data_IF_212581036108
#
_entry.id   IF_212581036108
#
_cell.length_a   1.000
_cell.length_b   1.000
_cell.length_c   1.000
_cell.angle_alpha   90.00
_cell.angle_beta   90.00
_cell.angle_gamma   90.00
#
_symmetry.space_group_name_H-M   'P 1'
#
loop_
_entity.id
_entity.type
_entity.pdbx_description
1 polymer ?
#
# COMPACT_ATOMS: atom_id res chain seq x y z
N UNK A 1 8.58 -24.55 -17.75
CA UNK A 1 9.52 -24.31 -18.42
C UNK A 1 10.21 -23.29 -18.53
N UNK A 2 11.39 -23.13 -18.20
CA UNK A 2 12.02 -21.97 -17.52
C UNK A 2 12.96 -21.70 -18.69
N UNK A 3 12.31 -20.79 -19.73
CA UNK A 3 12.62 -20.43 -20.97
C UNK A 3 14.49 -20.02 -20.55
N UNK A 4 15.72 -20.93 -20.82
CA UNK A 4 17.08 -20.61 -20.87
C UNK A 4 17.23 -19.04 -21.25
N UNK A 5 17.96 -18.27 -20.93
CA UNK A 5 17.89 -16.85 -21.29
C UNK A 5 19.09 -16.77 -22.92
N UNK A 6 18.36 -16.78 -23.49
CA UNK A 6 18.37 -16.53 -24.67
C UNK A 6 18.74 -15.04 -25.21
N UNK A 7 20.19 -15.15 -25.25
CA UNK A 7 20.72 -13.21 -25.51
C UNK A 7 20.62 -13.22 -27.02
N UNK A 8 19.15 -13.08 -26.99
CA UNK A 8 18.59 -12.46 -28.74
C UNK A 8 18.72 -10.85 -28.49
N UNK A 9 19.12 -9.94 -29.08
CA UNK A 9 19.00 -8.73 -29.25
C UNK A 9 18.41 -7.83 -30.46
N UNK A 10 17.34 -7.68 -30.68
CA UNK A 10 16.71 -6.51 -31.53
C UNK A 10 17.72 -5.39 -31.70
N UNK A 11 18.93 -5.33 -32.66
CA UNK A 11 19.58 -4.33 -32.55
C UNK A 11 19.62 -4.38 -34.66
N UNK A 12 20.42 -3.47 -35.16
CA UNK A 12 20.23 -3.50 -36.30
C UNK A 12 20.84 -4.84 -37.33
N UNK A 13 21.76 -5.62 -36.02
CA UNK A 13 21.37 -6.75 -37.26
C UNK A 13 20.48 -7.40 -37.27
N UNK A 14 20.29 -7.73 -35.20
CA UNK A 14 19.46 -8.44 -34.76
C UNK A 14 17.80 -8.96 -35.48
N UNK A 15 17.09 -7.42 -36.45
CA UNK A 15 15.76 -7.52 -36.19
C UNK A 15 15.74 -7.78 -37.53
N UNK A 16 16.87 -7.61 -38.91
CA UNK A 16 16.99 -8.53 -40.15
C UNK A 16 17.13 -10.29 -40.12
N UNK A 17 18.20 -10.55 -39.16
CA UNK A 17 18.05 -12.15 -38.93
C UNK A 17 17.00 -12.62 -38.29
N UNK A 18 16.19 -11.79 -37.56
CA UNK A 18 14.91 -12.23 -36.57
C UNK A 18 13.77 -12.33 -38.26
N UNK A 19 13.62 -11.18 -39.08
CA UNK A 19 12.61 -11.14 -40.08
C UNK A 19 12.90 -12.13 -41.31
N UNK A 20 14.38 -12.44 -41.37
CA UNK A 20 14.37 -13.47 -42.38
C UNK A 20 14.05 -15.17 -41.80
N UNK A 21 13.99 -15.36 -40.35
CA UNK A 21 13.67 -16.63 -39.53
C UNK A 21 12.24 -16.99 -40.05
N UNK A 22 11.89 -15.88 -39.10
CA UNK A 22 10.18 -15.88 -39.59
C UNK A 22 9.67 -15.72 -40.72
N UNK A 23 10.07 -15.22 -41.53
CA UNK A 23 9.40 -15.68 -43.07
C UNK A 23 9.88 -16.82 -43.68
N UNK A 24 10.77 -17.51 -43.30
CA UNK A 24 11.62 -18.48 -43.77
C UNK A 24 10.90 -19.93 -43.33
N UNK A 25 10.44 -19.62 -42.16
CA UNK A 25 9.16 -21.00 -41.10
C UNK A 25 8.31 -20.66 -41.77
N UNK A 26 7.35 -19.52 -41.04
CA UNK A 26 5.75 -19.17 -41.11
C UNK A 26 5.78 -17.68 -40.90
N UNK A 27 4.22 -16.79 -40.98
CA UNK A 27 3.96 -15.75 -40.98
C UNK A 27 3.26 -15.70 -39.65
N UNK A 28 3.72 -15.04 -38.71
CA UNK A 28 2.97 -15.06 -37.58
C UNK A 28 1.40 -13.78 -37.50
N UNK A 29 0.56 -14.31 -36.71
CA UNK A 29 -0.21 -12.94 -36.77
C UNK A 29 -0.35 -12.10 -35.70
N UNK A 30 0.70 -12.75 -34.47
CA UNK A 30 0.72 -12.71 -33.08
C UNK A 30 2.09 -12.62 -32.79
N UNK A 31 2.82 -11.26 -32.86
CA UNK A 31 4.66 -11.70 -32.09
C UNK A 31 4.16 -10.79 -30.67
N UNK A 32 4.99 -12.02 -29.77
CA UNK A 32 4.55 -11.48 -28.41
C UNK A 32 6.39 -11.63 -27.74
N UNK A 33 6.31 -10.56 -27.08
CA UNK A 33 7.72 -10.67 -26.87
C UNK A 33 7.90 -10.43 -25.07
N UNK A 34 8.07 -11.76 -24.04
CA UNK A 34 8.23 -11.85 -22.76
C UNK A 34 9.58 -12.45 -22.30
N UNK A 35 10.20 -11.05 -21.30
CA UNK A 35 10.55 -9.59 -21.41
C UNK A 35 10.72 -8.96 -22.43
N UNK A 36 10.22 -7.96 -22.33
CA UNK A 36 10.57 -7.00 -23.49
C UNK A 36 12.45 -6.79 -23.17
N UNK A 37 12.84 -6.94 -21.99
CA UNK A 37 14.06 -6.68 -21.44
C UNK A 37 15.12 -7.30 -22.19
N UNK A 38 14.96 -8.10 -22.50
CA UNK A 38 15.81 -9.53 -22.98
C UNK A 38 16.27 -9.75 -24.63
N UNK A 39 15.46 -8.49 -25.22
CA UNK A 39 15.43 -8.11 -26.47
C UNK A 39 15.95 -6.57 -26.93
N UNK A 40 15.53 -5.86 -25.60
CA UNK A 40 16.04 -4.82 -25.85
C UNK A 40 17.79 -4.08 -26.03
N UNK A 41 17.46 -3.10 -27.01
CA UNK A 41 19.44 -2.64 -27.56
C UNK A 41 20.14 -1.55 -26.89
N UNK A 42 19.06 -0.98 -26.09
CA UNK A 42 19.19 0.56 -25.84
C UNK A 42 19.82 0.45 -24.67
N UNK A 43 20.68 1.45 -23.89
CA UNK A 43 21.71 1.37 -21.93
C UNK A 43 20.62 1.39 -21.22
N UNK A 44 19.63 2.16 -21.29
CA UNK A 44 18.28 1.87 -20.12
C UNK A 44 16.89 2.07 -20.65
N UNK A 45 16.58 0.80 -20.06
CA UNK A 45 15.11 1.06 -20.11
C UNK A 45 14.25 2.06 -19.49
N UNK A 46 14.97 2.55 -18.59
CA UNK A 46 14.37 3.69 -18.23
C UNK A 46 14.21 4.91 -19.07
N UNK A 47 15.12 4.92 -19.36
CA UNK A 47 15.35 6.30 -20.89
C UNK A 47 14.03 6.37 -22.04
N UNK A 48 13.42 7.20 -21.62
CA UNK A 48 12.14 7.19 -22.76
C UNK A 48 12.50 7.20 -23.63
N UNK A 49 13.61 7.59 -24.23
CA UNK A 49 13.56 8.18 -26.00
C UNK A 49 14.56 7.66 -26.62
N UNK A 50 14.97 6.21 -25.78
CA UNK A 50 15.70 5.12 -26.00
C UNK A 50 14.75 3.79 -26.10
N UNK A 51 13.80 4.03 -25.41
CA UNK A 51 12.65 3.32 -25.33
C UNK A 51 11.79 3.54 -26.74
N UNK A 52 11.19 4.50 -27.03
CA UNK A 52 11.06 5.05 -28.09
C UNK A 52 11.27 4.44 -29.32
N UNK A 53 12.57 4.88 -29.36
CA UNK A 53 13.53 4.36 -30.95
C UNK A 53 13.59 3.30 -30.82
N UNK A 54 13.33 2.36 -29.89
CA UNK A 54 13.40 0.97 -29.93
C UNK A 54 12.26 0.59 -29.92
N UNK A 55 10.79 0.88 -29.35
CA UNK A 55 9.66 0.54 -30.66
C UNK A 55 9.41 1.47 -31.94
N UNK A 56 9.68 1.77 -32.03
CA UNK A 56 9.54 2.54 -33.71
C UNK A 56 10.74 1.83 -34.56
N UNK A 57 11.80 2.09 -34.55
CA UNK A 57 12.69 1.54 -34.70
C UNK A 57 13.13 -0.09 -35.51
N UNK A 58 13.22 -0.86 -34.20
CA UNK A 58 13.36 -2.35 -34.04
C UNK A 58 11.27 -2.64 -34.27
N UNK A 59 10.25 -2.54 -33.31
CA UNK A 59 9.19 -3.25 -33.79
C UNK A 59 8.70 -3.30 -34.18
N UNK A 60 8.21 -2.08 -34.40
CA UNK A 60 7.10 -1.45 -35.67
C UNK A 60 7.88 -2.07 -37.35
N UNK A 61 9.27 -2.01 -37.49
CA UNK A 61 10.16 -2.65 -38.68
C UNK A 61 9.59 -3.83 -38.75
N UNK A 62 10.15 -4.82 -37.25
CA UNK A 62 9.83 -5.83 -37.35
C UNK A 62 8.30 -6.26 -37.90
N UNK A 63 7.63 -5.73 -37.37
CA UNK A 63 6.16 -6.11 -37.48
C UNK A 63 5.54 -5.61 -39.21
N UNK A 64 5.97 -4.95 -39.68
CA UNK A 64 5.87 -3.98 -40.99
C UNK A 64 6.02 -5.11 -41.81
N UNK A 65 7.43 -5.61 -41.65
CA UNK A 65 8.30 -5.95 -42.87
C UNK A 65 7.82 -7.60 -42.46
N UNK A 66 7.60 -8.02 -41.11
CA UNK A 66 7.14 -9.77 -41.17
C UNK A 66 5.18 -9.78 -41.54
N UNK A 67 4.88 -8.97 -40.83
CA UNK A 67 3.40 -8.76 -41.28
C UNK A 67 2.75 -7.10 -40.78
N UNK A 68 2.38 -6.88 -41.46
CA UNK A 68 1.52 -5.06 -41.26
C UNK A 68 0.11 -5.56 -40.52
N UNK A 69 -0.23 -6.89 -40.46
CA UNK A 69 -1.84 -6.87 -39.81
C UNK A 69 -1.61 -7.48 -38.23
N UNK A 70 -0.04 -7.86 -37.97
CA UNK A 70 0.30 -8.58 -36.88
C UNK A 70 0.11 -8.04 -36.11
N UNK A 71 -0.61 -8.34 -34.49
CA UNK A 71 -0.61 -7.96 -33.32
C UNK A 71 0.64 -7.99 -32.64
N UNK A 72 1.27 -7.17 -31.85
CA UNK A 72 2.34 -7.06 -31.22
C UNK A 72 2.05 -6.93 -29.92
N UNK A 73 2.28 -8.01 -28.87
CA UNK A 73 2.16 -7.82 -27.15
C UNK A 73 3.39 -7.78 -26.93
N UNK A 74 3.49 -6.69 -25.88
CA UNK A 74 5.13 -6.74 -25.15
C UNK A 74 4.88 -6.52 -23.79
N UNK A 75 5.56 -7.33 -22.96
CA UNK A 75 5.47 -7.65 -21.42
C UNK A 75 6.72 -7.27 -21.10
N UNK A 76 6.28 -5.54 -20.41
CA UNK A 76 7.49 -4.65 -19.50
C UNK A 76 7.26 -5.20 -18.22
N UNK A 77 8.27 -4.92 -17.35
CA UNK A 77 8.29 -5.27 -15.99
C UNK A 77 8.01 -3.92 -15.16
N UNK A 78 7.00 -3.39 -14.90
CA UNK A 78 6.65 -2.20 -13.76
C UNK A 78 7.61 -2.10 -12.80
N UNK A 79 7.84 -1.04 -12.56
CA UNK A 79 8.41 -0.84 -10.69
C UNK A 79 6.97 -1.16 -9.48
N UNK A 80 8.25 -1.78 -8.57
CA UNK A 80 7.10 -1.70 -7.39
C UNK A 80 6.56 -0.70 -6.95
N UNK A 81 5.04 -0.51 -7.21
CA UNK A 81 3.87 0.29 -6.77
C UNK A 81 4.25 0.42 -5.56
N UNK A 82 3.86 1.78 -4.32
CA UNK A 82 2.85 1.63 -3.40
C UNK A 82 1.54 1.61 -3.48
N UNK A 83 1.03 0.91 -2.70
CA UNK A 83 -0.68 0.43 -1.84
C UNK A 83 -1.20 2.31 -2.98
N UNK A 84 -0.60 3.45 -2.50
CA UNK A 84 -1.29 4.52 -2.17
C UNK A 84 -1.52 4.82 -4.34
N UNK A 85 -0.73 4.28 -4.84
CA UNK A 85 -0.54 4.85 -5.87
C UNK A 85 -1.45 3.81 -7.25
N UNK A 86 -1.78 2.91 -6.26
CA UNK A 86 -2.57 1.50 -7.21
C UNK A 86 -4.38 2.36 -7.14
N UNK A 87 -4.61 3.01 -5.82
CA UNK A 87 -6.01 3.18 -5.88
C UNK A 87 -6.74 4.54 -6.68
N UNK A 88 -5.84 5.32 -7.21
CA UNK A 88 -6.26 6.52 -7.94
C UNK A 88 -6.65 6.47 -9.83
N UNK A 89 -5.23 5.89 -10.13
CA UNK A 89 -5.20 5.29 -11.66
C UNK A 89 -3.96 4.15 -12.17
N UNK A 90 -3.83 2.70 -11.74
CA UNK A 90 -2.93 1.95 -11.92
C UNK A 90 -2.12 2.07 -12.80
N UNK A 91 -2.27 3.12 -14.33
CA UNK A 91 -1.64 3.55 -15.32
C UNK A 91 -0.58 4.89 -15.13
N UNK A 92 -1.39 5.65 -14.32
CA UNK A 92 -0.23 6.69 -13.90
C UNK A 92 1.17 6.59 -13.84
N UNK A 93 0.78 4.80 -12.59
CA UNK A 93 2.59 4.50 -11.94
C UNK A 93 3.35 4.24 -13.50
N UNK A 94 2.69 4.41 -14.36
CA UNK A 94 4.06 3.65 -15.68
C UNK A 94 4.32 5.53 -15.95
N UNK A 95 4.54 6.33 -14.76
CA UNK A 95 5.17 7.96 -15.32
C UNK A 95 6.10 7.76 -15.23
N UNK A 96 6.75 6.67 -14.85
CA UNK A 96 8.90 6.32 -15.67
C UNK A 96 8.59 5.88 -16.94
N UNK A 97 7.52 5.18 -17.43
CA UNK A 97 7.50 4.53 -18.81
C UNK A 97 6.62 5.41 -19.57
N UNK A 98 6.41 6.78 -19.58
CA UNK A 98 5.21 7.87 -20.36
C UNK A 98 5.63 7.51 -21.78
N UNK A 99 6.18 6.78 -22.58
CA UNK A 99 7.10 6.14 -23.75
C UNK A 99 5.63 5.16 -24.00
N UNK A 100 5.53 4.43 -23.16
CA UNK A 100 4.48 3.04 -23.51
C UNK A 100 3.11 3.27 -23.59
N UNK A 101 2.65 4.29 -22.58
CA UNK A 101 1.75 4.72 -23.29
C UNK A 101 1.08 5.89 -23.99
N UNK A 102 2.03 6.10 -24.38
CA UNK A 102 2.26 6.97 -25.71
C UNK A 102 2.42 5.96 -26.93
N UNK A 103 2.64 4.95 -27.40
CA UNK A 103 3.21 3.57 -27.88
C UNK A 103 1.82 2.71 -28.30
N UNK A 104 1.14 2.00 -27.15
CA UNK A 104 0.35 1.10 -27.10
C UNK A 104 -1.49 1.55 -27.17
N UNK A 105 -1.73 0.88 -28.34
CA UNK A 105 -3.31 0.54 -28.59
C UNK A 105 -4.43 0.08 -27.46
N UNK A 106 -3.38 -0.37 -26.86
CA UNK A 106 -4.37 -1.11 -25.62
C UNK A 106 -3.08 -1.90 -24.43
N UNK A 107 -3.56 -1.04 -23.29
CA UNK A 107 -2.46 -1.35 -21.80
C UNK A 107 -2.99 -2.13 -21.22
N UNK A 108 -2.65 -3.36 -20.57
CA UNK A 108 -2.99 -4.29 -19.46
C UNK A 108 -1.98 -4.30 -18.40
N UNK A 109 -2.79 -4.27 -17.08
CA UNK A 109 -1.54 -4.15 -15.93
C UNK A 109 -2.39 -4.63 -15.09
N UNK A 110 -1.46 -6.38 -14.79
CA UNK A 110 -1.43 -7.10 -13.90
C UNK A 110 -1.00 -6.73 -12.72
N UNK A 111 -1.76 -6.24 -11.17
CA UNK A 111 -1.01 -5.84 -9.93
C UNK A 111 -1.37 -6.32 -9.34
N UNK A 112 -0.86 -6.75 -7.64
CA UNK A 112 -1.16 -7.42 -6.44
C UNK A 112 -2.26 -6.30 -5.61
N UNK A 113 -3.16 -6.14 -4.97
CA UNK A 113 -3.60 -5.41 -4.08
C UNK A 113 -3.12 -6.09 -2.34
N UNK A 114 -2.48 -7.19 -2.42
CA UNK A 114 -2.16 -8.18 -1.10
C UNK A 114 -0.95 -8.82 -1.73
N UNK A 115 0.30 -8.57 -1.15
CA UNK A 115 1.70 -9.50 -1.31
C UNK A 115 1.63 -11.29 -0.80
N UNK A 116 0.32 -11.11 -0.11
CA UNK A 116 -0.17 -12.36 0.67
C UNK A 116 -0.82 -13.23 -0.53
N UNK A 117 -1.23 -12.70 -0.78
CA UNK A 117 -2.81 -13.49 -1.57
C UNK A 117 -1.93 -13.79 -3.01
N UNK A 118 -2.52 -14.80 -3.43
CA UNK A 118 -2.26 -14.82 -4.60
C UNK A 118 -3.30 -14.76 -5.85
N UNK A 119 -4.61 -13.59 -5.22
CA UNK A 119 -5.41 -13.14 -6.25
C UNK A 119 -5.04 -11.83 -7.09
N UNK A 120 -5.02 -11.49 -7.78
CA UNK A 120 -4.62 -10.28 -8.84
C UNK A 120 -5.49 -9.70 -9.82
N UNK A 121 -5.51 -8.55 -9.86
CA UNK A 121 -5.84 -7.86 -10.17
C UNK A 121 -5.44 -7.41 -12.01
N UNK A 122 -6.24 -7.09 -12.63
CA UNK A 122 -6.28 -7.01 -14.14
C UNK A 122 -6.94 -5.78 -14.71
N UNK A 123 -6.19 -4.56 -14.81
CA UNK A 123 -6.94 -3.35 -15.19
C UNK A 123 -6.36 -3.20 -16.83
N UNK A 124 -7.36 -2.28 -17.56
CA UNK A 124 -7.13 -2.15 -18.89
C UNK A 124 -6.94 -0.71 -19.53
N UNK A 125 -6.47 0.01 -20.26
CA UNK A 125 -5.97 0.72 -20.97
C UNK A 125 -7.02 0.94 -22.75
N UNK A 126 -7.83 1.71 -22.64
CA UNK A 126 -7.95 1.27 -24.65
C UNK A 126 -7.95 2.66 -25.13
N UNK A 127 -7.35 2.86 -25.81
CA UNK A 127 -7.67 3.87 -27.05
C UNK A 127 -8.67 4.29 -27.51
N UNK A 128 -8.61 2.92 -28.37
CA UNK A 128 -9.78 2.94 -29.32
C UNK A 128 -10.89 2.24 -28.43
N UNK A 129 -12.25 2.16 -28.78
CA UNK A 129 -13.46 0.92 -28.13
C UNK A 129 -13.76 1.37 -26.73
N UNK A 130 -14.73 0.31 -26.78
CA UNK A 130 -15.30 0.72 -25.04
C UNK A 130 -14.39 -0.13 -24.46
N UNK A 131 -14.80 0.84 -23.36
CA UNK A 131 -13.88 0.25 -21.73
C UNK A 131 -13.65 -1.23 -21.35
N UNK A 132 -12.79 -1.74 -21.06
CA UNK A 132 -13.09 -3.46 -20.52
C UNK A 132 -12.99 -2.77 -18.83
N UNK A 133 -13.62 -3.60 -18.62
CA UNK A 133 -13.91 -3.02 -16.82
C UNK A 133 -12.58 -4.74 -16.18
N UNK A 134 -11.79 -3.77 -14.69
CA UNK A 134 -10.82 -4.49 -14.29
C UNK A 134 -11.42 -6.01 -13.89
N UNK A 135 -10.39 -7.19 -13.92
CA UNK A 135 -11.15 -8.25 -13.58
C UNK A 135 -10.19 -8.41 -12.44
N UNK A 136 -10.91 -9.49 -11.94
CA UNK A 136 -10.12 -10.46 -11.13
C UNK A 136 -9.41 -11.75 -11.54
N UNK A 137 -8.47 -12.24 -11.41
CA UNK A 137 -7.95 -13.46 -11.95
C UNK A 137 -6.94 -13.97 -10.61
N UNK A 138 -6.82 -15.34 -10.76
CA UNK A 138 -6.29 -16.19 -9.34
C UNK A 138 -5.76 -17.13 -10.62
N UNK A 139 -4.49 -17.96 -9.77
CA UNK A 139 -3.97 -18.93 -9.90
C UNK A 139 -4.34 -20.52 -9.50
N UNK A 140 -5.28 -21.16 -10.34
CA UNK A 140 -5.60 -22.39 -9.51
C UNK A 140 -5.33 -23.43 -10.43
N UNK A 141 -5.06 -24.36 -10.09
CA UNK A 141 -3.89 -25.66 -10.26
C UNK A 141 -3.18 -25.08 -11.63
N UNK A 142 -2.22 -24.32 -11.36
CA UNK A 142 -1.74 -23.55 -12.45
C UNK A 142 -2.35 -23.01 -13.51
N UNK A 143 -3.62 -22.52 -13.33
CA UNK A 143 -4.02 -21.77 -14.61
C UNK A 143 -5.05 -20.52 -14.16
N UNK A 144 -4.82 -19.89 -15.11
CA UNK A 144 -5.05 -18.60 -14.66
C UNK A 144 -6.32 -18.17 -15.00
N UNK A 145 -7.79 -18.34 -14.37
CA UNK A 145 -9.14 -18.17 -14.09
C UNK A 145 -9.26 -16.90 -13.72
N UNK A 146 -10.57 -16.19 -14.23
CA UNK A 146 -11.22 -15.16 -14.07
C UNK A 146 -12.14 -15.02 -12.97
N UNK A 147 -11.97 -14.64 -11.71
CA UNK A 147 -12.98 -14.84 -10.48
C UNK A 147 -14.09 -14.03 -10.87
N UNK A 148 -15.11 -14.27 -10.55
CA UNK A 148 -16.38 -13.79 -10.68
C UNK A 148 -16.21 -12.21 -9.16
N UNK A 149 -16.93 -11.57 -10.03
CA UNK A 149 -17.38 -10.24 -8.95
C UNK A 149 -18.13 -10.45 -8.07
N UNK A 150 -19.00 -11.44 -7.83
CA UNK A 150 -19.63 -12.00 -6.91
C UNK A 150 -18.76 -12.85 -5.93
N UNK A 151 -17.79 -13.22 -6.08
CA UNK A 151 -16.90 -14.10 -5.02
C UNK A 151 -15.76 -12.99 -4.70
N UNK A 152 -15.36 -12.05 -5.79
CA UNK A 152 -15.09 -10.84 -5.80
C UNK A 152 -15.78 -9.89 -4.76
N UNK A 153 -16.82 -10.24 -4.17
CA UNK A 153 -17.37 -9.24 -3.12
C UNK A 153 -17.93 -10.07 -1.85
N UNK A 154 -17.49 -11.77 -1.88
CA UNK A 154 -17.28 -11.97 -0.36
C UNK A 154 -15.73 -11.55 0.11
N UNK A 155 -15.05 -11.55 -1.48
CA UNK A 155 -13.49 -10.68 -0.86
C UNK A 155 -13.32 -9.43 -0.95
N UNK A 156 -14.57 -8.60 -1.37
CA UNK A 156 -14.84 -7.38 -1.20
C UNK A 156 -15.12 -6.81 0.31
N UNK A 157 -16.50 -7.62 0.60
CA UNK A 157 -17.11 -7.45 1.78
C UNK A 157 -15.65 -7.75 2.68
N UNK A 158 -14.86 -8.83 3.24
CA UNK A 158 -13.57 -9.10 3.37
C UNK A 158 -12.82 -7.91 3.01
N UNK A 159 -12.58 -6.88 2.09
CA UNK A 159 -11.64 -6.08 1.68
C UNK A 159 -12.18 -4.84 1.97
N UNK A 160 -13.83 -4.61 2.56
CA UNK A 160 -13.96 -3.07 2.86
C UNK A 160 -14.11 -3.46 4.56
N UNK A 161 -14.24 -4.32 4.91
CA UNK A 161 -14.06 -4.78 6.37
C UNK A 161 -12.72 -4.93 6.86
N UNK A 162 -11.65 -5.68 5.86
CA UNK A 162 -10.21 -5.46 5.91
C UNK A 162 -9.61 -4.14 5.65
N UNK A 163 -10.15 -3.63 4.79
CA UNK A 163 -9.13 -1.87 4.88
C UNK A 163 -9.96 -1.19 5.70
N UNK A 164 -10.86 -1.16 6.63
CA UNK A 164 -11.37 -0.77 8.14
C UNK A 164 -10.80 -1.52 9.14
N UNK A 165 -10.15 -3.23 8.81
CA UNK A 165 -10.07 -3.66 10.01
C UNK A 165 -8.25 -3.48 9.84
N UNK A 166 -7.45 -3.55 8.43
CA UNK A 166 -6.14 -3.10 8.18
C UNK A 166 -5.76 -1.36 8.25
N UNK A 167 -6.81 -0.72 8.20
CA UNK A 167 -6.45 0.63 8.94
C UNK A 167 -6.68 0.32 10.43
N UNK A 168 -7.57 -0.47 11.57
CA UNK A 168 -7.69 -1.07 12.53
C UNK A 168 -6.48 -1.31 12.94
N UNK A 169 -5.41 -2.41 12.17
CA UNK A 169 -4.26 -3.52 12.72
C UNK A 169 -2.91 -2.76 11.67
N UNK A 170 -2.79 -1.46 11.70
CA UNK A 170 -1.73 -1.00 11.43
C UNK A 170 -2.07 0.78 12.66
N UNK A 171 -2.23 0.47 13.75
CA UNK A 171 -2.13 1.52 14.48
C UNK A 171 -1.74 2.87 13.79
N UNK A 172 -2.76 3.33 13.77
CA UNK A 172 -2.75 5.08 13.63
C UNK A 172 -1.30 5.99 14.54
N UNK A 173 -0.24 6.06 13.69
CA UNK A 173 1.15 6.60 14.11
C UNK A 173 1.08 7.35 15.97
N UNK A 174 0.02 7.85 15.89
CA UNK A 174 -0.54 8.73 17.15
C UNK A 174 -0.82 7.68 17.96
N UNK A 175 -1.29 6.43 18.21
CA UNK A 175 -1.90 5.45 19.09
C UNK A 175 -0.69 4.94 19.80
N UNK A 176 0.58 4.79 18.37
CA UNK A 176 1.69 3.65 18.57
C UNK A 176 2.73 4.93 19.89
N UNK A 177 2.74 5.97 19.38
CA UNK A 177 3.51 7.14 19.85
C UNK A 177 3.03 7.09 21.32
N UNK A 178 1.42 7.22 21.65
CA UNK A 178 0.82 7.31 23.04
C UNK A 178 1.57 6.07 23.92
N UNK A 179 1.35 4.94 23.42
CA UNK A 179 1.98 4.07 24.12
C UNK A 179 3.46 3.49 24.11
N UNK A 180 4.32 4.43 23.26
CA UNK A 180 5.69 4.13 23.46
C UNK A 180 6.02 5.36 24.30
N UNK A 181 5.51 6.73 24.54
CA UNK A 181 5.51 7.60 25.51
C UNK A 181 5.14 7.42 26.85
N UNK A 182 3.83 6.18 26.84
CA UNK A 182 3.22 5.74 28.48
C UNK A 182 4.86 4.86 28.71
N UNK A 183 5.33 4.31 28.11
CA UNK A 183 6.87 3.39 28.33
C UNK A 183 7.67 4.22 29.08
N UNK A 184 7.96 5.21 28.89
CA UNK A 184 9.02 6.05 29.00
C UNK A 184 8.43 6.98 30.44
N UNK A 185 7.14 6.82 31.10
CA UNK A 185 6.82 7.40 31.59
C UNK A 185 6.02 8.84 31.66
N UNK A 186 5.79 9.02 30.24
CA UNK A 186 5.09 10.22 30.09
C UNK A 186 3.39 10.46 29.42
N UNK A 187 2.64 10.39 29.81
CA UNK A 187 1.14 10.77 29.91
C UNK A 187 0.77 11.54 29.43
N UNK A 188 0.05 11.86 28.39
CA UNK A 188 -0.20 13.24 27.44
C UNK A 188 -1.83 13.44 27.42
N UNK A 189 -1.98 14.49 27.98
CA UNK A 189 -3.62 15.28 27.28
C UNK A 189 -3.79 15.46 25.76
N UNK A 190 -4.99 15.15 25.03
CA UNK A 190 -4.68 15.36 23.39
C UNK A 190 -4.18 16.88 23.03
N UNK A 191 -4.50 17.65 24.43
CA UNK A 191 -3.99 19.28 23.58
C UNK A 191 -2.04 18.98 24.27
N UNK A 192 -1.88 18.24 25.22
CA UNK A 192 -0.22 18.23 25.44
C UNK A 192 0.61 17.92 24.27
N UNK A 193 -0.22 16.32 23.85
CA UNK A 193 0.15 15.26 23.15
C UNK A 193 0.54 16.13 21.42
N UNK A 194 -0.96 17.36 20.74
CA UNK A 194 -0.61 17.69 20.03
C UNK A 194 0.28 18.92 20.03
N UNK A 195 0.91 19.67 20.87
CA UNK A 195 2.09 20.32 21.31
C UNK A 195 2.99 19.84 20.82
N UNK A 196 3.67 18.71 21.40
CA UNK A 196 5.08 18.22 22.01
C UNK A 196 5.26 17.36 20.47
N UNK A 197 4.38 16.83 19.33
CA UNK A 197 4.32 16.02 18.49
C UNK A 197 4.32 16.75 17.51
N UNK A 198 3.74 18.21 17.35
CA UNK A 198 3.66 19.81 16.25
C UNK A 198 4.67 18.90 15.11
N UNK A 199 4.59 19.00 14.04
CA UNK A 199 5.60 18.74 13.02
C UNK A 199 6.63 17.63 13.10
N UNK A 200 6.28 16.94 14.18
CA UNK A 200 7.36 15.83 14.39
C UNK A 200 6.22 14.45 13.62
N UNK A 201 7.16 13.70 13.50
CA UNK A 201 6.60 11.88 13.23
C UNK A 201 5.56 11.97 11.55
N UNK A 202 5.56 12.68 11.26
CA UNK A 202 4.51 13.16 10.06
C UNK A 202 3.45 13.54 10.50
N UNK A 203 2.95 14.03 11.20
CA UNK A 203 1.44 13.93 12.42
C UNK A 203 1.24 15.76 12.18
N UNK A 204 1.89 16.98 11.02
CA UNK A 204 1.46 17.73 10.61
C UNK A 204 1.12 18.76 12.03
N UNK A 205 -0.04 20.03 11.68
CA UNK A 205 0.19 20.95 12.18
C UNK A 205 -0.49 20.84 14.18
N UNK A 206 -0.91 21.43 15.10
CA UNK A 206 -1.34 20.54 16.24
C UNK A 206 -2.98 20.20 15.65
N UNK A 207 -3.56 21.27 15.12
CA UNK A 207 -5.14 21.56 14.80
C UNK A 207 -5.54 19.93 14.03
N UNK A 208 -4.49 19.43 12.87
CA UNK A 208 -4.55 18.45 12.18
C UNK A 208 -4.34 17.00 13.43
N UNK A 209 -3.30 17.26 14.23
CA UNK A 209 -3.26 16.33 15.09
C UNK A 209 -4.45 16.25 16.26
N UNK A 210 -4.67 17.03 16.55
CA UNK A 210 -6.16 17.14 17.17
C UNK A 210 -7.55 16.50 16.84
N UNK A 211 -7.54 16.86 15.87
CA UNK A 211 -8.54 16.48 14.91
C UNK A 211 -9.03 14.77 14.71
N UNK A 212 -7.55 14.31 14.61
CA UNK A 212 -7.20 12.81 14.17
C UNK A 212 -7.32 11.94 15.52
N UNK A 213 -6.82 12.88 16.64
CA UNK A 213 -6.96 12.17 17.91
C UNK A 213 -8.71 12.13 18.25
N UNK A 214 -9.52 13.25 18.03
CA UNK A 214 -10.61 13.52 17.82
C UNK A 214 -11.45 12.15 17.29
N UNK A 215 -11.49 11.80 16.48
CA UNK A 215 -11.70 10.48 15.29
C UNK A 215 -11.39 9.45 15.65
N UNK A 216 -9.94 9.25 16.36
CA UNK A 216 -9.44 7.95 17.02
C UNK A 216 -10.31 7.78 18.18
N UNK A 217 -10.54 8.56 18.97
CA UNK A 217 -11.43 8.12 20.19
C UNK A 217 -12.57 8.39 20.19
N UNK A 218 -13.00 8.97 19.25
CA UNK A 218 -14.62 8.32 18.89
C UNK A 218 -15.15 6.64 18.22
N UNK A 219 -14.01 6.44 17.59
CA UNK A 219 -13.90 5.23 17.13
C UNK A 219 -13.29 3.95 18.18
N UNK A 220 -13.53 4.59 19.63
CA UNK A 220 -12.81 4.03 20.03
C UNK A 220 -11.19 3.46 20.49
N UNK A 221 -10.46 3.65 20.07
CA UNK A 221 -9.09 3.78 19.85
C UNK A 221 -8.42 4.22 21.07
N UNK A 222 -8.83 6.29 21.19
CA UNK A 222 -8.11 6.55 22.33
C UNK A 222 -9.38 6.26 23.49
N UNK A 223 -9.01 6.13 24.28
CA UNK A 223 -9.61 6.30 25.62
C UNK A 223 -9.40 7.00 27.03
N UNK A 224 -9.96 7.24 27.42
CA UNK A 224 -9.21 8.41 28.68
C UNK A 224 -9.28 8.07 29.94
N UNK A 225 -8.17 8.44 30.85
CA UNK A 225 -8.39 8.33 32.50
C UNK A 225 -8.06 9.23 33.02
N UNK A 226 -9.47 9.98 34.18
CA UNK A 226 -9.76 11.34 34.51
C UNK A 226 -9.13 10.70 36.11
N UNK A 227 -8.49 10.12 36.35
CA UNK A 227 -7.91 9.60 37.59
C UNK A 227 -6.69 10.78 37.99
N UNK A 228 -7.12 11.57 39.30
CA UNK A 228 -6.44 12.97 39.85
C UNK A 228 -5.11 12.57 40.37
N UNK A 229 -4.70 10.76 40.66
CA UNK A 229 -3.46 10.53 41.07
C UNK A 229 -2.60 10.87 39.99
N UNK A 230 -3.08 10.50 38.30
CA UNK A 230 -2.23 10.76 36.97
C UNK A 230 -1.92 11.69 36.60
N UNK A 231 -3.41 12.43 36.96
CA UNK A 231 -3.37 14.16 36.20
C UNK A 231 -2.64 14.76 37.00
N UNK A 232 -0.93 15.03 37.02
CA UNK A 232 -0.40 16.05 37.59
C UNK A 232 -0.94 17.52 37.51
N UNK A 233 -1.78 18.03 38.21
CA UNK A 233 -2.00 19.42 38.13
C UNK A 233 -2.73 19.94 36.60
N UNK A 234 -3.67 18.61 35.75
CA UNK A 234 -3.90 19.22 34.75
C UNK A 234 -5.64 19.21 35.07
N UNK A 235 -6.06 20.15 34.21
CA UNK A 235 -7.28 20.92 34.20
C UNK A 235 -8.02 19.89 32.79
N UNK A 236 -7.84 19.22 32.31
CA UNK A 236 -8.11 18.49 31.10
C UNK A 236 -9.34 18.33 31.26
N UNK A 237 -10.03 18.26 30.22
CA UNK A 237 -11.69 18.14 30.21
C UNK A 237 -11.79 16.79 29.69
N UNK A 238 -11.17 16.08 29.31
CA UNK A 238 -10.88 14.49 28.93
C UNK A 238 -9.99 13.47 29.64
N UNK A 239 -8.79 14.65 30.63
CA UNK A 239 -7.68 13.83 30.95
C UNK A 239 -6.64 12.83 30.08
N UNK A 240 -5.98 12.15 30.65
CA UNK A 240 -4.67 11.31 29.98
C UNK A 240 -5.53 10.91 28.73
N UNK A 241 -4.88 10.24 27.64
CA UNK A 241 -5.17 9.50 26.85
C UNK A 241 -4.38 8.24 27.25
N UNK A 242 -5.26 7.28 26.91
CA UNK A 242 -5.44 5.77 26.90
C UNK A 242 -5.53 5.21 25.63
N UNK A 243 -4.91 4.27 25.56
CA UNK A 243 -4.99 3.12 24.41
C UNK A 243 -4.73 1.36 24.83
N UNK A 244 -5.52 0.75 24.13
CA UNK A 244 -6.03 -0.95 24.47
C UNK A 244 -4.43 -1.50 25.23
N UNK A 245 -4.05 -2.29 26.05
CA UNK A 245 -3.06 -2.37 26.80
C UNK A 245 -1.89 -1.65 26.84
N UNK A 246 -1.79 -0.28 27.30
CA UNK A 246 -1.28 0.49 27.65
C UNK A 246 -0.66 0.40 29.03
N UNK A 247 0.73 0.29 28.75
CA UNK A 247 1.30 -0.24 30.21
C UNK A 247 2.47 1.11 30.48
N UNK A 248 2.59 2.11 31.43
CA UNK A 248 3.56 3.43 31.53
C UNK A 248 4.39 3.30 33.16
N UNK A 249 5.95 3.77 32.18
CA UNK A 249 6.49 3.62 33.59
C UNK A 249 5.85 4.42 35.10
N UNK A 250 5.74 3.78 36.13
CA UNK A 250 4.95 4.56 37.31
C UNK A 250 6.46 5.37 38.06
N UNK A 251 7.30 4.77 38.18
CA UNK A 251 8.62 5.36 39.22
C UNK A 251 9.94 3.89 38.88
N UNK A 252 11.30 4.65 38.96
CA UNK A 252 12.28 3.52 39.18
C UNK A 252 12.60 3.47 40.55
N UNK A 253 12.53 2.48 41.14
CA UNK A 253 12.97 2.22 43.05
C UNK A 253 14.46 1.37 42.70
N UNK A 254 15.12 1.79 43.72
CA UNK A 254 16.59 1.47 43.89
C UNK A 254 16.30 0.25 44.79
N UNK A 255 16.67 -1.28 44.08
CA UNK A 255 16.58 -2.41 45.00
C UNK A 255 17.22 -1.72 46.13
N UNK A 256 17.97 -1.82 47.04
CA UNK A 256 18.52 -1.26 48.37
C UNK A 256 19.57 -2.89 48.95
N UNK A 257 19.39 -3.98 48.48
CA UNK A 257 20.57 -4.87 48.66
C UNK A 257 21.16 -4.94 47.32
N UNK A 258 20.78 -4.69 45.66
CA UNK A 258 21.89 -4.85 45.10
C UNK A 258 22.39 -3.17 44.06
N UNK A 259 21.88 -2.45 44.56
CA UNK A 259 21.78 -1.00 44.21
C UNK A 259 21.20 -0.78 42.55
N UNK A 260 20.56 -2.02 42.00
CA UNK A 260 20.16 -1.53 40.69
C UNK A 260 18.80 -0.87 40.27
N UNK A 261 18.62 -0.52 39.21
CA UNK A 261 17.38 0.28 39.10
C UNK A 261 16.29 -0.79 38.59
N UNK A 262 15.10 -1.11 39.45
CA UNK A 262 13.77 -1.48 39.07
C UNK A 262 12.85 -0.77 38.95
N UNK A 263 12.55 -0.64 37.29
CA UNK A 263 11.61 0.21 36.65
C UNK A 263 10.09 -0.38 37.26
N UNK A 264 9.20 0.41 37.94
CA UNK A 264 7.77 -0.33 38.11
C UNK A 264 6.91 -0.06 36.97
N UNK A 265 6.51 -0.84 36.39
CA UNK A 265 5.83 -0.50 35.48
C UNK A 265 4.08 -1.20 36.08
N UNK A 266 3.15 -0.08 35.42
CA UNK A 266 1.77 -0.78 35.60
C UNK A 266 0.91 0.02 34.46
N UNK A 267 -0.23 -1.20 34.58
CA UNK A 267 -1.28 -0.93 33.15
C UNK A 267 -2.17 0.05 33.65
N UNK A 268 -2.34 1.17 32.71
CA UNK A 268 -3.08 2.04 32.49
C UNK A 268 -4.70 2.07 32.21
N UNK A 269 -5.53 1.51 33.06
CA UNK A 269 -6.94 1.37 32.75
C UNK A 269 -8.03 2.69 32.06
N UNK A 270 -8.71 2.73 30.71
CA UNK A 270 -9.27 3.77 30.68
C UNK A 270 -10.61 3.81 32.12
N UNK A 271 -10.87 5.14 32.74
CA UNK A 271 -11.67 5.16 32.78
C UNK A 271 -12.93 6.45 32.32
N UNK A 272 -12.76 6.67 31.03
CA UNK A 272 -14.05 7.18 30.29
C UNK A 272 -13.77 7.14 28.95
N UNK A 273 -14.73 7.01 27.72
CA UNK A 273 -14.49 7.39 26.56
C UNK A 273 -15.17 8.16 26.08
N UNK A 274 -14.84 8.53 24.21
CA UNK A 274 -16.06 9.75 24.06
C UNK A 274 -16.78 9.02 22.74
N UNK A 275 -17.96 9.43 23.34
CA UNK A 275 -19.56 8.71 22.77
C UNK A 275 -19.60 9.08 21.36
N UNK A 276 -19.91 8.22 20.14
CA UNK A 276 -19.79 8.53 18.64
C UNK A 276 -20.66 9.60 18.33
N UNK A 277 -21.98 9.88 18.24
CA UNK A 277 -22.82 10.54 17.74
C UNK A 277 -22.79 11.98 18.91
N UNK A 278 -22.77 12.30 19.89
CA UNK A 278 -22.76 13.59 20.73
C UNK A 278 -21.22 14.08 21.04
N UNK A 279 -20.66 13.22 21.10
CA UNK A 279 -19.32 13.49 21.70
C UNK A 279 -18.96 13.67 23.13
N UNK A 280 -19.96 13.31 23.64
CA UNK A 280 -19.93 13.23 25.15
C UNK A 280 -18.92 11.95 25.51
N UNK A 281 -18.23 12.95 26.56
CA UNK A 281 -17.01 11.70 27.62
C UNK A 281 -18.02 11.01 28.24
N UNK A 282 -18.26 9.62 28.63
CA UNK A 282 -18.63 8.70 29.24
C UNK A 282 -18.07 7.60 30.05
N UNK A 283 -18.25 7.35 31.70
CA UNK A 283 -17.63 6.69 32.34
C UNK A 283 -17.73 5.15 31.37
N UNK A 284 -16.82 4.21 31.43
CA UNK A 284 -16.12 2.89 30.70
C UNK A 284 -17.27 1.93 31.83
N UNK A 285 -17.97 1.42 31.32
CA UNK A 285 -18.53 0.23 32.35
C UNK A 285 -17.85 -0.92 33.22
N UNK A 286 -16.51 -1.14 32.28
CA UNK A 286 -15.73 -2.08 32.40
C UNK A 286 -14.32 -1.67 31.87
N UNK A 287 -13.27 -1.44 32.96
CA UNK A 287 -11.94 -0.78 32.35
C UNK A 287 -11.42 -1.90 31.99
N UNK A 288 -11.40 -3.16 31.99
CA UNK A 288 -10.59 -4.27 31.53
C UNK A 288 -11.20 -4.75 30.37
N UNK A 289 -12.44 -4.59 29.82
CA UNK A 289 -12.67 -4.68 28.32
C UNK A 289 -12.20 -3.62 27.62
N UNK A 290 -11.66 -3.80 26.44
CA UNK A 290 -11.75 -2.80 25.90
C UNK A 290 -12.72 -2.96 24.87
N UNK A 291 -13.78 -2.17 24.13
CA UNK A 291 -14.68 -2.30 23.79
C UNK A 291 -14.52 -0.89 22.69
N UNK A 292 -14.58 -1.32 21.11
CA UNK A 292 -14.42 -0.53 19.71
C UNK A 292 -15.93 -0.06 19.77
N UNK A 293 -15.88 1.39 18.66
CA UNK A 293 -17.08 2.03 18.28
C UNK A 293 -17.09 2.14 17.18
#
# INVERSE_FOLDING_TARGET
MITDSIMMRLDEEGVPRLIQTIRQFFIPDVIVIDPLRNVFDGKSENDNMEMMMFLQDRIEVLRRQVNPLAGIMLVHHTRKMSKKEVGEDPFQALSGASCLRSFYSTGMLLYSTDEEKTLRRLAFELRCGKSIPTKYVDKIEGQWQEMDVSHARSIRKDFGEKCDQERKRVTDVIVTLIAEAAKRGELYTPTQFSHVFENKAGLGGERSIHRRIDVLASNGYIKFNRDLAILKDSNSKYGVMCVENMEYLEREDVNEETGEIIAVIKTLLPTHFKEHEQGAVLPVENPEVWVYV
#
